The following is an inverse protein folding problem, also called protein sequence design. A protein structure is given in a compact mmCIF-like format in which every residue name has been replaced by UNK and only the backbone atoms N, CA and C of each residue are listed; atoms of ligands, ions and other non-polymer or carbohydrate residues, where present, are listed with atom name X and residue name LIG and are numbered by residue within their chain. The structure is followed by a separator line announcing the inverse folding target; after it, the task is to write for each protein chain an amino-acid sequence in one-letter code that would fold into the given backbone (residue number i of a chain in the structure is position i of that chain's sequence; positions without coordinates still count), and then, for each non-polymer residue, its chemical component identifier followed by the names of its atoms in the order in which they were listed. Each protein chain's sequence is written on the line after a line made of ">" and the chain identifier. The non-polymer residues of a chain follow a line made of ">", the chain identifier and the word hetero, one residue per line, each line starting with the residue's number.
data_IF_064249006381
#
_entry.id   IF_064249006381
#
_cell.length_a   1.000
_cell.length_b   1.000
_cell.length_c   1.000
_cell.angle_alpha   90.00
_cell.angle_beta   90.00
_cell.angle_gamma   90.00
#
_symmetry.space_group_name_H-M   'P 1'
#
loop_
_entity.id
_entity.type
_entity.pdbx_description
1 polymer ?
#
# COMPACT_ATOMS: atom_id res chain seq x y z
N UNK A 1 -16.08 0.53 0.18
CA UNK A 1 -15.48 -0.22 1.26
C UNK A 1 -14.00 0.04 1.24
N UNK A 2 -13.17 0.86 0.48
CA UNK A 2 -12.00 1.39 0.32
C UNK A 2 -11.61 2.04 2.18
N UNK A 3 -12.24 2.77 2.28
CA UNK A 3 -12.00 3.67 3.48
C UNK A 3 -11.07 3.11 4.48
N UNK A 4 -11.76 1.56 4.68
CA UNK A 4 -11.31 1.02 5.91
C UNK A 4 -9.32 0.31 5.56
N UNK A 5 -9.16 -0.04 4.93
CA UNK A 5 -8.01 -0.62 4.44
C UNK A 5 -7.22 1.09 4.27
N UNK A 6 -7.73 2.28 3.62
CA UNK A 6 -7.08 3.30 3.75
C UNK A 6 -6.49 3.89 5.19
N UNK A 7 -7.66 3.77 6.02
CA UNK A 7 -7.42 4.12 7.51
C UNK A 7 -6.41 3.24 7.98
N UNK A 8 -6.12 2.03 8.03
CA UNK A 8 -5.00 1.52 8.49
C UNK A 8 -3.56 1.52 7.88
N UNK A 9 -3.91 1.55 6.41
CA UNK A 9 -2.23 1.92 5.76
C UNK A 9 -1.89 3.14 5.90
N UNK A 10 -2.90 4.66 6.67
CA UNK A 10 -2.70 6.02 6.68
C UNK A 10 -1.71 5.38 8.46
N UNK A 11 -2.45 4.94 9.27
CA UNK A 11 -2.63 4.90 10.58
C UNK A 11 -1.03 4.28 10.94
N UNK A 12 -1.47 3.25 10.12
CA UNK A 12 0.43 2.10 10.25
C UNK A 12 1.65 2.86 9.60
N UNK A 13 1.18 3.45 8.68
CA UNK A 13 2.56 4.30 7.95
C UNK A 13 2.65 5.53 8.67
N UNK A 14 1.85 5.96 9.18
CA UNK A 14 2.03 7.06 10.29
C UNK A 14 3.11 7.13 11.70
N UNK A 15 2.45 5.74 11.63
CA UNK A 15 3.33 5.22 13.28
C UNK A 15 4.59 5.17 12.67
N UNK A 16 4.61 4.43 12.02
CA UNK A 16 6.10 3.87 11.92
C UNK A 16 7.19 5.22 11.06
N UNK A 17 6.68 5.83 10.23
CA UNK A 17 7.51 7.16 10.15
C UNK A 17 7.76 7.53 11.47
N UNK A 18 6.57 7.92 12.42
CA UNK A 18 7.07 8.96 14.06
C UNK A 18 8.29 8.07 14.73
N UNK A 19 7.95 6.59 14.39
CA UNK A 19 9.23 5.71 14.98
C UNK A 19 10.78 5.47 14.30
N UNK A 20 10.70 6.48 13.19
CA UNK A 20 11.90 6.26 12.64
C UNK A 20 12.47 5.39 11.47
N UNK A 21 11.20 4.61 11.49
CA UNK A 21 10.91 3.58 10.47
C UNK A 21 10.41 4.40 8.74
N UNK A 22 11.10 5.17 8.46
CA UNK A 22 10.51 5.90 7.40
C UNK A 22 10.78 5.23 5.77
N UNK A 23 11.95 4.23 6.00
CA UNK A 23 12.50 3.33 4.44
C UNK A 23 11.39 2.33 4.02
N UNK A 24 10.67 1.82 4.92
CA UNK A 24 10.01 0.67 4.82
C UNK A 24 8.43 0.74 4.19
N UNK A 25 7.73 2.14 4.59
CA UNK A 25 6.34 3.23 4.26
C UNK A 25 6.84 3.24 2.88
N UNK A 26 7.95 3.71 2.51
CA UNK A 26 8.48 4.35 1.35
C UNK A 26 8.07 3.35 0.23
N UNK A 27 9.04 2.35 0.36
CA UNK A 27 9.25 1.70 -0.44
C UNK A 27 7.72 0.58 -0.36
N UNK A 28 7.16 0.50 0.18
CA UNK A 28 5.73 -0.36 0.23
C UNK A 28 4.84 0.72 -1.27
N UNK A 29 4.67 2.21 -0.39
CA UNK A 29 4.01 2.67 -1.58
C UNK A 29 4.89 3.20 -2.72
N UNK A 30 5.82 3.12 -3.18
CA UNK A 30 6.42 3.45 -4.50
C UNK A 30 6.74 2.04 -4.93
N UNK A 31 6.89 0.90 -4.44
CA UNK A 31 6.63 -0.58 -5.50
C UNK A 31 4.91 -0.80 -5.65
N UNK A 32 4.28 -0.41 -4.73
CA UNK A 32 2.98 -0.48 -4.92
C UNK A 32 1.96 0.10 -6.32
N UNK A 33 2.71 1.52 -5.98
CA UNK A 33 2.45 2.51 -7.24
C UNK A 33 3.04 1.93 -8.19
N UNK A 34 3.98 1.70 -8.41
CA UNK A 34 4.40 1.86 -9.97
C UNK A 34 5.26 0.30 -10.12
N UNK A 35 4.80 -0.55 -9.85
CA UNK A 35 5.06 -1.82 -10.19
C UNK A 35 3.67 -2.91 -9.99
N UNK A 36 2.80 -2.33 -9.10
CA UNK A 36 1.64 -3.07 -8.94
C UNK A 36 0.45 -2.41 -9.65
N UNK A 37 -0.01 -1.18 -9.16
CA UNK A 37 -1.19 -0.33 -9.76
C UNK A 37 -0.68 0.22 -10.74
N UNK A 38 -0.03 0.80 -11.37
CA UNK A 38 0.47 0.84 -12.27
C UNK A 38 0.00 0.53 -13.90
N UNK A 39 0.69 -0.89 -13.52
CA UNK A 39 0.83 -1.96 -14.82
C UNK A 39 -0.30 -2.33 -14.80
N UNK A 40 -1.01 -2.62 -13.66
CA UNK A 40 -2.55 -3.43 -13.71
C UNK A 40 -3.69 -2.26 -14.01
N UNK A 41 -3.53 -1.45 -13.88
CA UNK A 41 -4.92 -0.13 -14.11
C UNK A 41 -3.80 0.18 -15.80
N UNK A 42 -2.90 -0.17 -15.88
CA UNK A 42 -2.74 -0.06 -17.89
C UNK A 42 -3.34 -1.47 -18.54
N UNK A 43 -2.67 -2.22 -17.82
CA UNK A 43 -3.28 -4.08 -18.62
C UNK A 43 -5.29 -3.62 -18.44
N UNK A 44 -5.89 -3.37 -17.35
CA UNK A 44 -7.24 -3.09 -17.71
C UNK A 44 -7.70 -2.28 -18.24
N UNK A 45 -7.32 -0.86 -18.56
CA UNK A 45 -7.56 0.32 -19.21
C UNK A 45 -7.33 0.21 -20.97
N UNK A 46 -6.29 -0.27 -21.15
CA UNK A 46 -5.62 -0.30 -22.15
C UNK A 46 -5.68 -1.38 -23.46
N UNK A 47 -5.14 -2.76 -22.39
CA UNK A 47 -4.88 -4.39 -23.01
C UNK A 47 -6.32 -4.54 -23.05
N UNK A 48 -7.02 -4.63 -22.14
CA UNK A 48 -8.09 -5.36 -21.73
C UNK A 48 -9.70 -4.33 -22.19
N UNK A 49 -9.58 -3.42 -22.61
CA UNK A 49 -10.54 -2.02 -22.77
C UNK A 49 -11.51 -2.11 -21.31
N UNK A 50 -11.25 -2.92 -19.94
CA UNK A 50 -12.05 -3.33 -19.17
C UNK A 50 -13.00 -1.92 -18.59
N UNK A 51 -14.46 -1.71 -18.05
CA UNK A 51 -15.01 -0.85 -17.57
C UNK A 51 -14.38 -0.21 -16.60
N UNK A 52 -14.79 1.22 -16.68
CA UNK A 52 -14.37 1.99 -15.30
C UNK A 52 -13.92 1.59 -14.36
N UNK A 53 -15.06 0.87 -13.64
CA UNK A 53 -15.19 -0.07 -12.31
C UNK A 53 -14.27 -0.78 -12.11
N UNK A 54 -13.39 -1.80 -13.16
CA UNK A 54 -12.21 -2.67 -12.98
C UNK A 54 -11.21 -2.03 -12.12
N UNK A 55 -10.91 -0.73 -12.30
CA UNK A 55 -10.43 0.22 -11.81
C UNK A 55 -10.41 0.52 -10.54
N UNK A 56 -11.47 0.65 -10.05
CA UNK A 56 -12.24 0.76 -8.61
C UNK A 56 -11.60 -0.46 -7.82
N UNK A 57 -11.72 -1.77 -8.65
CA UNK A 57 -11.46 -2.96 -7.65
C UNK A 57 -10.05 -3.00 -7.96
N UNK A 58 -8.97 -2.92 -8.96
CA UNK A 58 -7.59 -2.82 -8.78
C UNK A 58 -6.92 -1.48 -7.51
N UNK A 59 -7.89 -0.69 -7.13
CA UNK A 59 -7.49 0.55 -6.22
C UNK A 59 -7.73 -0.13 -5.09
N UNK A 60 -8.52 -0.81 -4.56
CA UNK A 60 -9.15 -2.03 -3.31
C UNK A 60 -8.25 -2.74 -3.02
N UNK A 61 -8.18 -3.72 -4.14
CA UNK A 61 -7.30 -4.48 -4.00
C UNK A 61 -5.59 -4.05 -3.69
N UNK A 62 -5.14 -3.02 -4.39
CA UNK A 62 -3.69 -2.06 -3.88
C UNK A 62 -3.53 -1.46 -2.44
N UNK A 63 -4.85 -0.94 -2.26
CA UNK A 63 -4.78 -0.64 -0.39
C UNK A 63 -4.97 -1.32 0.59
N UNK A 64 -5.63 -2.78 0.29
CA UNK A 64 -5.86 -4.08 1.11
C UNK A 64 -4.15 -4.51 1.12
N UNK A 65 -3.62 -4.91 -0.08
CA UNK A 65 -2.32 -5.09 -0.02
C UNK A 65 -1.08 -4.10 0.73
N UNK A 66 -0.97 -2.71 0.73
CA UNK A 66 -0.51 -1.76 1.48
C UNK A 66 -0.28 -1.96 3.14
N UNK A 67 -1.59 -1.66 2.84
CA UNK A 67 -2.32 -2.27 4.56
C UNK A 67 -1.55 -3.72 5.43
N UNK A 68 -2.31 -4.60 4.54
CA UNK A 68 -1.23 -5.91 4.93
C UNK A 68 0.49 -5.98 4.83
N UNK A 69 1.07 -5.11 4.03
CA UNK A 69 2.38 -5.31 3.99
C UNK A 69 3.03 -4.51 5.19
N UNK A 70 2.26 -3.32 5.57
CA UNK A 70 2.47 -2.43 6.39
C UNK A 70 2.33 -3.36 8.35
N UNK A 71 1.07 -3.69 7.98
CA UNK A 71 0.83 -4.49 9.21
C UNK A 71 1.38 -5.89 9.66
N UNK A 72 2.08 -6.41 8.40
CA UNK A 72 3.33 -7.25 8.85
C UNK A 72 4.52 -6.85 8.94
N UNK A 73 4.80 -5.22 8.42
CA UNK A 73 6.22 -4.55 9.01
C UNK A 73 6.27 -4.40 10.52
N UNK A 74 4.72 -3.98 10.83
CA UNK A 74 3.99 -3.59 11.75
C UNK A 74 4.45 -4.62 13.52
N UNK A 75 3.78 -5.80 12.85
CA UNK A 75 3.78 -6.79 13.62
C UNK A 75 4.99 -7.49 14.00
N UNK A 76 6.37 -7.42 13.20
CA UNK A 76 7.66 -7.63 13.16
C UNK A 76 8.08 -6.98 14.22
N UNK A 77 8.09 -6.14 14.89
CA UNK A 77 8.98 -5.49 15.88
C UNK A 77 9.83 -4.60 15.76
N UNK A 78 10.57 -5.11 14.56
CA UNK A 78 11.78 -5.36 13.80
C UNK A 78 11.86 -3.21 13.15
N UNK A 79 10.76 -2.49 13.77
CA UNK A 79 10.70 -0.62 14.06
C UNK A 79 11.36 -0.48 15.14
N UNK A 80 11.67 -1.29 16.30
CA UNK A 80 12.02 -1.21 17.98
C UNK A 80 13.36 -0.91 18.30
N UNK A 81 13.67 -1.71 16.99
CA UNK A 81 15.38 -1.63 17.31
C UNK A 81 16.36 -1.15 16.10
N UNK A 82 15.55 0.07 15.41
CA UNK A 82 15.63 1.23 14.94
C UNK A 82 16.24 2.13 16.27
N UNK A 83 17.37 2.23 16.85
CA UNK A 83 17.95 3.14 17.53
C UNK A 83 17.87 4.77 16.75
N UNK A 84 17.03 5.60 16.90
CA UNK A 84 16.85 6.97 16.78
C UNK A 84 18.04 8.08 17.85
#
# INVERSE_FOLDING_TARGET
>A
FEQIPIALEMGLAGSLRGAGDTRYPFLVALIGNWFFRLPLVYAATVLYQLPVWSVWVITVVDWFIRATLLLVRYRSRRWVSIRV
#
